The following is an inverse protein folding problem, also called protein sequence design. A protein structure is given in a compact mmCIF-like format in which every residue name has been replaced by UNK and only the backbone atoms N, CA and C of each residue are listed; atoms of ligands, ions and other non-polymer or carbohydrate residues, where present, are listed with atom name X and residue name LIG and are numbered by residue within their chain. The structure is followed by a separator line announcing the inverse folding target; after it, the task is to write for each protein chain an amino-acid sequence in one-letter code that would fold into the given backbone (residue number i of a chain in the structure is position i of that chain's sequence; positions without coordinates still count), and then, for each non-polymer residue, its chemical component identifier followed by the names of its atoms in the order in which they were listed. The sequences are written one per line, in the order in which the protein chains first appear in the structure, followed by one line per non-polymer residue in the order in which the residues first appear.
data_IF_710675506251
#
_entry.id   IF_710675506251
#
_cell.length_a   1.000
_cell.length_b   1.000
_cell.length_c   1.000
_cell.angle_alpha   90.00
_cell.angle_beta   90.00
_cell.angle_gamma   90.00
#
_symmetry.space_group_name_H-M   'P 1'
#
loop_
_entity.id
_entity.type
_entity.pdbx_description
1 polymer ?
#
# COMPACT_ATOMS: atom_id res chain seq x y z
N UNK A 1 -17.21 -32.86 -8.77
CA UNK A 1 -16.10 -31.65 -8.58
C UNK A 1 -16.49 -30.54 -7.83
N UNK A 2 -15.75 -30.08 -6.88
CA UNK A 2 -15.84 -29.43 -5.57
C UNK A 2 -16.30 -27.86 -6.37
N UNK A 3 -17.55 -27.55 -6.12
CA UNK A 3 -17.82 -26.27 -6.95
C UNK A 3 -17.96 -24.88 -5.43
N UNK A 4 -17.10 -23.68 -5.83
CA UNK A 4 -17.23 -22.67 -4.76
C UNK A 4 -18.09 -21.63 -5.26
N UNK A 5 -18.13 -20.78 -4.63
CA UNK A 5 -19.00 -19.62 -5.26
C UNK A 5 -17.87 -18.40 -5.20
N UNK A 6 -16.67 -18.26 -5.15
CA UNK A 6 -15.87 -17.21 -5.21
C UNK A 6 -14.57 -18.11 -5.01
N UNK A 7 -13.52 -18.10 -6.11
CA UNK A 7 -12.30 -18.46 -5.76
C UNK A 7 -11.21 -17.17 -5.74
N UNK A 8 -10.67 -16.76 -4.71
CA UNK A 8 -9.68 -15.99 -4.80
C UNK A 8 -8.34 -16.39 -5.06
N UNK A 9 -7.63 -15.73 -6.02
CA UNK A 9 -6.40 -16.06 -6.51
C UNK A 9 -4.91 -15.18 -5.37
N UNK A 10 -4.56 -15.62 -4.62
CA UNK A 10 -3.44 -15.19 -3.76
C UNK A 10 -3.87 -14.63 -2.45
N UNK A 11 -3.53 -15.16 -1.63
CA UNK A 11 -3.89 -15.26 0.45
C UNK A 11 -3.19 -13.87 0.85
N UNK A 12 -2.75 -13.21 0.06
CA UNK A 12 -2.68 -11.89 0.83
C UNK A 12 -3.27 -10.84 1.53
N UNK A 13 -2.64 -9.67 2.01
CA UNK A 13 -4.00 -8.91 2.78
C UNK A 13 -5.21 -8.35 2.15
N UNK A 14 -5.07 -8.11 0.78
CA UNK A 14 -6.35 -8.19 -0.06
C UNK A 14 -7.27 -9.18 -0.39
N UNK A 15 -6.98 -10.32 -0.62
CA UNK A 15 -7.10 -10.93 -1.19
C UNK A 15 -7.69 -12.65 0.99
N UNK A 16 -7.01 -12.12 1.36
CA UNK A 16 -7.73 -13.19 3.13
C UNK A 16 -8.51 -11.75 3.46
N UNK A 17 -8.22 -10.41 3.06
CA UNK A 17 -9.60 -9.95 4.00
C UNK A 17 -10.72 -10.29 3.28
N UNK A 18 -11.02 -10.19 1.79
CA UNK A 18 -12.05 -10.17 1.03
C UNK A 18 -12.63 -11.74 2.03
N UNK A 19 -11.48 -12.71 1.76
CA UNK A 19 -12.08 -13.94 2.03
C UNK A 19 -13.09 -14.19 3.56
N UNK A 20 -12.46 -13.58 4.43
CA UNK A 20 -12.62 -13.61 5.48
C UNK A 20 -13.86 -12.57 6.23
N UNK A 21 -13.93 -11.85 5.01
CA UNK A 21 -15.18 -10.97 5.22
C UNK A 21 -16.65 -11.78 4.22
N UNK A 22 -16.70 -12.07 3.10
CA UNK A 22 -17.16 -13.27 2.42
C UNK A 22 -17.94 -14.90 3.43
N UNK A 23 -16.62 -15.34 3.50
CA UNK A 23 -16.90 -17.04 3.96
C UNK A 23 -18.31 -16.61 5.38
N UNK A 24 -18.34 -15.72 6.54
CA UNK A 24 -19.11 -15.91 7.11
C UNK A 24 -20.63 -15.67 6.97
N UNK A 25 -20.50 -15.05 5.50
CA UNK A 25 -22.05 -14.54 4.83
C UNK A 25 -22.59 -15.59 4.28
N UNK A 26 -21.76 -16.84 4.18
CA UNK A 26 -22.59 -17.68 3.65
C UNK A 26 -21.67 -18.08 2.22
N UNK A 27 -21.17 -17.57 1.76
CA UNK A 27 -20.19 -17.50 0.02
C UNK A 27 -19.61 -18.33 0.57
N UNK A 28 -19.87 -19.20 -0.53
CA UNK A 28 -18.23 -20.73 -0.40
C UNK A 28 -17.17 -19.97 -1.01
N UNK A 29 -16.24 -19.79 -0.20
CA UNK A 29 -14.44 -19.42 -0.82
C UNK A 29 -13.24 -20.00 -0.59
N UNK A 30 -13.07 -20.24 -1.86
CA UNK A 30 -11.88 -21.11 -2.07
C UNK A 30 -10.73 -19.83 -2.10
N UNK A 31 -9.60 -20.15 -1.05
CA UNK A 31 -8.25 -19.14 -1.30
C UNK A 31 -7.05 -19.97 -1.82
N UNK A 32 -6.37 -19.61 -3.25
CA UNK A 32 -5.15 -20.54 -3.80
C UNK A 32 -4.01 -19.29 -3.22
N UNK A 33 -2.83 -19.55 -2.38
CA UNK A 33 -1.52 -18.83 -2.51
C UNK A 33 -0.27 -19.69 -2.66
N UNK A 34 0.80 -19.34 -3.48
CA UNK A 34 1.87 -20.31 -3.77
C UNK A 34 2.78 -20.15 -2.39
N UNK A 35 2.81 -18.89 -1.43
CA UNK A 35 3.54 -19.29 -0.79
C UNK A 35 2.99 -20.09 0.71
N UNK A 36 3.83 -21.24 1.48
CA UNK A 36 3.63 -22.21 2.54
C UNK A 36 3.77 -21.19 3.68
N UNK A 37 4.75 -20.31 3.46
CA UNK A 37 5.31 -19.17 4.45
C UNK A 37 5.23 -17.89 3.89
N UNK A 38 4.56 -16.63 4.52
CA UNK A 38 4.88 -15.85 4.30
C UNK A 38 6.23 -15.12 4.40
N UNK A 39 7.14 -14.32 3.87
CA UNK A 39 8.50 -14.05 4.01
C UNK A 39 8.38 -12.37 3.98
N UNK A 40 9.32 -11.89 4.43
CA UNK A 40 9.52 -10.55 4.39
C UNK A 40 10.35 -9.88 3.28
N UNK A 41 10.03 -8.77 2.63
CA UNK A 41 10.58 -8.36 1.39
C UNK A 41 10.64 -6.60 1.71
N UNK A 42 11.05 -6.35 1.09
CA UNK A 42 10.28 -4.45 0.85
C UNK A 42 9.45 -4.18 0.52
N UNK A 43 8.41 -3.68 1.44
CA UNK A 43 7.20 -3.68 0.63
C UNK A 43 7.02 -2.90 1.88
N UNK A 44 5.36 -2.53 1.36
CA UNK A 44 4.68 -1.29 2.66
C UNK A 44 3.79 -2.37 3.79
N UNK A 45 4.33 -1.42 5.21
CA UNK A 45 4.09 -1.69 6.44
C UNK A 45 3.06 -0.73 7.01
N UNK A 46 3.13 0.78 6.31
CA UNK A 46 2.45 1.97 6.65
C UNK A 46 1.02 1.45 6.30
N UNK A 47 -0.06 1.58 6.96
CA UNK A 47 -1.45 1.75 6.61
C UNK A 47 -2.10 3.70 7.16
N UNK A 48 -2.55 3.91 5.47
CA UNK A 48 -2.54 5.60 6.00
C UNK A 48 -4.04 5.50 6.90
N UNK A 49 -4.59 6.69 7.60
CA UNK A 49 -5.92 6.59 8.14
C UNK A 49 -6.79 6.36 7.34
N UNK A 50 -7.01 6.84 6.14
CA UNK A 50 -8.22 6.25 5.37
C UNK A 50 -8.04 4.65 4.75
N UNK A 51 -6.95 4.12 5.21
CA UNK A 51 -7.02 2.28 4.80
C UNK A 51 -7.45 2.03 6.12
N UNK A 52 -6.93 2.74 7.40
CA UNK A 52 -7.67 2.20 7.97
C UNK A 52 -8.85 1.98 8.58
N UNK A 53 -10.02 3.43 8.26
CA UNK A 53 -11.07 3.42 7.90
C UNK A 53 -11.56 2.26 7.67
N UNK A 54 -10.96 1.83 6.33
CA UNK A 54 -11.66 0.80 5.13
C UNK A 54 -11.70 -0.73 6.39
N UNK A 55 -10.35 -0.96 6.99
CA UNK A 55 -9.99 -2.03 7.60
C UNK A 55 -10.94 -2.15 8.88
N UNK A 56 -11.51 -1.06 9.60
CA UNK A 56 -12.27 -0.83 10.27
C UNK A 56 -13.71 -1.36 10.00
N UNK A 57 -14.38 -0.59 9.08
CA UNK A 57 -15.29 -1.39 8.35
C UNK A 57 -15.07 -2.73 7.88
N UNK A 58 -13.94 -3.54 7.75
CA UNK A 58 -14.53 -4.73 7.42
C UNK A 58 -13.86 -5.87 8.36
N UNK A 59 -13.78 -5.32 10.02
CA UNK A 59 -13.92 -5.97 11.15
C UNK A 59 -12.77 -6.72 11.17
N UNK A 60 -10.91 -5.79 10.91
CA UNK A 60 -9.82 -6.52 11.02
C UNK A 60 -8.81 -5.80 12.18
N UNK A 61 -9.46 -5.15 12.88
CA UNK A 61 -8.61 -4.12 13.95
C UNK A 61 -8.02 -5.21 14.79
N UNK A 62 -8.58 -6.31 15.37
CA UNK A 62 -8.24 -7.27 16.45
C UNK A 62 -7.32 -8.00 16.30
N UNK A 63 -7.67 -8.33 14.58
CA UNK A 63 -6.42 -9.28 13.75
C UNK A 63 -5.37 -8.98 13.67
N UNK A 64 -5.07 -7.81 13.06
CA UNK A 64 -3.70 -6.97 12.91
C UNK A 64 -3.31 -6.50 14.21
N UNK A 65 -3.91 -6.08 15.31
CA UNK A 65 -3.69 -5.75 16.93
C UNK A 65 -2.80 -6.90 17.01
N UNK A 66 -3.06 -8.09 17.14
CA UNK A 66 -2.88 -9.42 17.43
C UNK A 66 -1.88 -10.07 16.61
N UNK A 67 -1.48 -9.38 15.26
CA UNK A 67 -0.20 -9.80 14.53
C UNK A 67 0.74 -9.19 15.08
N UNK A 68 0.85 -8.23 15.79
CA UNK A 68 1.87 -7.45 16.73
C UNK A 68 2.03 -5.44 15.68
N UNK A 69 0.71 -5.43 14.83
CA UNK A 69 0.13 -4.23 14.36
C UNK A 69 0.28 -3.03 15.41
N UNK A 70 0.56 -2.07 15.25
CA UNK A 70 -0.31 -0.86 16.15
C UNK A 70 -0.42 0.70 15.48
N UNK A 71 -1.78 1.27 16.36
CA UNK A 71 -1.94 2.70 15.72
C UNK A 71 -0.61 3.67 16.08
N UNK A 72 -0.14 4.48 14.98
CA UNK A 72 0.34 5.55 15.40
C UNK A 72 -0.13 7.11 14.65
N UNK A 73 -0.25 7.34 16.06
CA UNK A 73 -1.07 8.93 16.16
C UNK A 73 -0.92 10.23 15.62
N UNK A 74 0.56 10.23 15.37
CA UNK A 74 1.29 11.61 14.92
C UNK A 74 2.03 11.26 13.89
N UNK A 75 2.64 12.45 12.97
CA UNK A 75 3.08 12.31 11.64
C UNK A 75 3.98 13.40 11.99
N UNK A 76 5.34 13.60 12.20
CA UNK A 76 6.68 14.09 11.91
C UNK A 76 6.82 14.80 10.36
N UNK A 77 7.16 16.19 10.15
CA UNK A 77 7.94 16.16 8.89
C UNK A 77 9.02 17.10 9.38
N UNK A 78 10.44 16.06 9.45
CA UNK A 78 11.68 17.03 9.23
C UNK A 78 12.54 17.46 8.24
N UNK A 79 13.48 18.26 8.41
CA UNK A 79 13.62 19.10 7.60
C UNK A 79 15.36 19.57 7.70
N UNK A 80 16.24 20.04 7.02
CA UNK A 80 17.42 21.00 7.62
C UNK A 80 17.44 22.16 8.03
N UNK A 81 16.53 22.83 7.74
CA UNK A 81 16.13 24.23 8.04
C UNK A 81 14.69 24.22 9.01
N UNK A 82 14.57 22.95 9.39
CA UNK A 82 13.57 23.43 10.47
C UNK A 82 13.97 22.56 12.06
N UNK A 83 13.86 23.45 12.92
CA UNK A 83 14.31 23.44 14.32
C UNK A 83 13.70 21.82 14.57
N UNK A 84 14.52 20.44 15.16
CA UNK A 84 14.11 19.49 15.46
C UNK A 84 12.70 19.80 16.94
N UNK A 85 13.13 21.00 17.43
CA UNK A 85 11.20 20.41 18.73
C UNK A 85 10.31 21.61 17.71
N UNK A 86 10.55 22.54 16.76
CA UNK A 86 9.93 23.28 15.78
C UNK A 86 8.90 21.71 15.19
N UNK A 87 9.53 20.76 14.61
CA UNK A 87 8.76 20.02 13.89
C UNK A 87 8.29 19.00 14.50
N UNK A 88 8.55 18.53 15.85
CA UNK A 88 7.80 17.73 16.89
C UNK A 88 6.82 18.56 17.42
N UNK A 89 6.60 19.95 17.49
CA UNK A 89 5.68 20.87 17.65
C UNK A 89 4.30 21.08 17.00
N UNK A 90 5.04 20.57 15.34
CA UNK A 90 4.11 21.17 14.30
C UNK A 90 3.65 19.05 13.61
N UNK A 91 3.39 18.26 14.59
CA UNK A 91 3.26 17.23 14.57
C UNK A 91 1.92 16.70 13.82
N UNK A 92 1.53 16.13 12.71
CA UNK A 92 -0.04 15.63 12.49
C UNK A 92 -0.35 15.03 13.43
N UNK A 93 -1.51 15.12 14.06
CA UNK A 93 -2.69 14.16 15.03
C UNK A 93 -3.23 13.36 13.91
N UNK A 94 -2.54 12.41 13.91
CA UNK A 94 -3.44 11.50 12.69
C UNK A 94 -4.75 10.85 12.82
N UNK A 95 -4.86 11.27 14.19
CA UNK A 95 -6.31 10.41 14.71
C UNK A 95 -7.49 11.83 14.71
N UNK A 96 -7.05 13.03 14.12
CA UNK A 96 -8.22 14.53 13.99
C UNK A 96 -8.47 14.11 12.52
N UNK A 97 -8.12 13.38 11.90
CA UNK A 97 -8.08 13.42 10.08
C UNK A 97 -9.08 13.02 9.82
N UNK A 98 -9.95 11.70 10.00
CA UNK A 98 -10.91 11.11 9.63
C UNK A 98 -11.91 10.91 11.38
N UNK A 99 -13.24 10.97 11.20
CA UNK A 99 -13.85 10.80 12.56
C UNK A 99 -13.64 9.14 12.44
N UNK A 100 -13.88 8.69 14.08
CA UNK A 100 -13.73 7.08 14.51
C UNK A 100 -12.49 6.66 14.24
N UNK A 101 -11.64 6.88 13.72
CA UNK A 101 -9.81 6.43 12.99
C UNK A 101 -9.08 7.00 14.03
N UNK A 102 -8.30 5.53 14.90
CA UNK A 102 -7.40 6.29 15.96
C UNK A 102 -6.17 7.18 15.41
N UNK A 103 -6.30 6.66 14.05
CA UNK A 103 -4.82 7.37 13.37
C UNK A 103 -4.20 6.20 11.88
N UNK A 104 -2.68 6.56 11.79
CA UNK A 104 -2.28 5.10 11.03
C UNK A 104 -1.86 4.05 11.59
N UNK A 105 -1.89 2.70 10.94
CA UNK A 105 -1.19 1.23 11.12
C UNK A 105 -0.04 1.38 10.72
N UNK A 106 0.72 0.52 11.63
CA UNK A 106 1.87 -0.10 11.09
C UNK A 106 1.76 -1.45 11.82
N UNK A 107 2.06 -2.61 10.79
CA UNK A 107 1.93 -4.02 11.09
C UNK A 107 2.96 -4.81 9.81
N UNK A 108 4.21 -5.55 10.47
CA UNK A 108 4.65 -6.62 9.66
C UNK A 108 4.00 -7.26 8.73
N UNK A 109 4.23 -7.42 7.24
CA UNK A 109 3.32 -7.52 6.13
C UNK A 109 3.34 -8.94 5.99
N UNK A 110 4.39 -9.88 6.43
CA UNK A 110 4.12 -11.09 6.97
C UNK A 110 3.16 -11.76 7.77
N UNK A 111 3.28 -10.52 9.06
CA UNK A 111 2.47 -11.02 10.29
C UNK A 111 0.82 -10.75 9.89
N UNK A 112 0.88 -9.74 9.08
CA UNK A 112 -0.98 -9.43 8.69
C UNK A 112 -1.06 -10.40 7.64
N UNK A 113 -0.73 -10.59 6.55
CA UNK A 113 -1.06 -11.94 6.02
C UNK A 113 -1.30 -13.04 6.39
N UNK A 114 -0.33 -13.31 7.51
CA UNK A 114 -0.61 -14.71 7.86
C UNK A 114 -1.91 -14.64 9.11
N UNK A 115 -2.01 -13.58 9.71
CA UNK A 115 -3.30 -13.50 10.68
C UNK A 115 -4.52 -13.11 9.50
N UNK A 116 -4.10 -12.42 8.86
CA UNK A 116 -5.54 -12.53 7.82
C UNK A 116 -6.23 -14.18 7.67
N UNK A 117 -5.22 -14.80 6.98
CA UNK A 117 -5.38 -15.94 6.28
C UNK A 117 -6.06 -17.11 7.24
N UNK A 118 -5.28 -16.73 8.29
CA UNK A 118 -5.92 -17.69 9.60
C UNK A 118 -7.42 -16.89 10.08
N UNK A 119 -7.31 -16.29 9.66
CA UNK A 119 -8.77 -15.71 10.36
C UNK A 119 -9.36 -15.98 9.18
N UNK A 120 -9.06 -15.69 7.88
CA UNK A 120 -10.54 -16.32 6.87
C UNK A 120 -10.79 -17.88 6.80
N UNK A 121 -9.87 -18.59 7.11
CA UNK A 121 -9.93 -20.26 7.37
C UNK A 121 -10.81 -20.31 8.76
N UNK A 122 -10.60 -19.80 9.78
CA UNK A 122 -11.39 -19.66 10.90
C UNK A 122 -12.79 -19.53 10.69
N UNK A 123 -13.12 -18.46 9.89
CA UNK A 123 -14.44 -18.08 9.64
C UNK A 123 -15.02 -18.95 8.33
N UNK A 124 -14.16 -19.92 8.04
CA UNK A 124 -14.99 -20.82 7.11
C UNK A 124 -14.50 -20.93 5.22
N UNK A 125 -13.50 -20.00 5.27
CA UNK A 125 -12.89 -20.03 3.89
C UNK A 125 -12.02 -21.51 3.80
N UNK A 126 -11.89 -21.95 2.75
CA UNK A 126 -11.12 -23.13 2.33
C UNK A 126 -9.93 -22.45 1.61
N UNK A 127 -8.40 -22.84 2.32
CA UNK A 127 -7.09 -22.55 2.28
C UNK A 127 -6.45 -23.64 1.56
N UNK A 128 -6.05 -23.29 0.43
CA UNK A 128 -5.00 -24.03 -0.06
C UNK A 128 -3.86 -22.97 -0.11
N UNK A 129 -2.73 -23.91 0.12
CA UNK A 129 -0.79 -23.09 0.54
C UNK A 129 -0.52 -23.98 -0.14
N UNK A 130 0.74 -23.49 -0.86
CA UNK A 130 1.93 -24.26 -1.66
C UNK A 130 1.68 -24.37 -3.14
N UNK A 131 0.45 -23.51 -3.45
CA UNK A 131 -0.24 -23.53 -5.17
C UNK A 131 1.19 -23.46 -6.23
N UNK A 132 0.93 -24.11 -6.78
CA UNK A 132 1.69 -23.98 -8.20
C UNK A 132 1.26 -22.96 -9.07
N UNK A 133 1.31 -23.68 -10.63
CA UNK A 133 0.77 -22.92 -11.60
C UNK A 133 -0.87 -23.00 -11.38
N UNK A 134 -1.64 -21.74 -12.49
CA UNK A 134 -2.68 -20.94 -11.98
C UNK A 134 -3.15 -20.98 -13.48
N UNK A 135 -4.15 -21.09 -13.89
CA UNK A 135 -4.89 -20.68 -14.90
C UNK A 135 -6.18 -20.75 -14.80
N UNK A 136 -6.70 -19.72 -15.74
CA UNK A 136 -7.95 -19.11 -15.20
C UNK A 136 -9.00 -18.58 -16.81
N UNK A 137 -10.15 -19.99 -16.85
CA UNK A 137 -10.52 -19.58 -17.93
C UNK A 137 -11.95 -18.75 -17.39
N UNK A 138 -12.48 -18.33 -17.98
CA UNK A 138 -13.37 -16.78 -18.27
C UNK A 138 -13.87 -16.51 -19.50
N UNK A 139 -15.44 -16.81 -19.79
CA UNK A 139 -15.58 -16.17 -21.32
C UNK A 139 -17.38 -15.49 -20.85
N UNK A 140 -17.30 -14.70 -21.60
CA UNK A 140 -18.97 -14.50 -21.16
C UNK A 140 -20.10 -15.23 -21.48
N UNK A 141 -20.88 -14.76 -20.65
CA UNK A 141 -22.54 -15.91 -20.16
C UNK A 141 -21.81 -17.59 -19.89
N UNK A 142 -20.36 -17.62 -19.12
CA UNK A 142 -20.01 -18.64 -19.16
C UNK A 142 -19.74 -18.53 -17.34
N UNK A 143 -19.79 -19.45 -16.61
CA UNK A 143 -19.00 -19.68 -15.03
C UNK A 143 -17.80 -19.75 -15.28
N UNK A 144 -16.99 -19.39 -14.53
CA UNK A 144 -15.24 -19.37 -14.73
C UNK A 144 -14.65 -20.17 -14.27
N UNK A 145 -13.82 -21.14 -15.03
CA UNK A 145 -13.24 -22.05 -14.14
C UNK A 145 -11.36 -21.73 -13.68
N UNK A 146 -10.87 -21.93 -12.39
CA UNK A 146 -9.88 -22.12 -12.35
C UNK A 146 -9.34 -23.41 -12.18
N UNK A 147 -8.07 -23.37 -12.90
CA UNK A 147 -7.41 -24.68 -12.60
C UNK A 147 -5.86 -24.05 -12.53
N UNK A 148 -5.66 -25.08 -11.02
CA UNK A 148 -4.04 -25.11 -10.14
C UNK A 148 -3.94 -26.15 -10.35
N UNK A 149 -1.91 -26.06 -9.94
CA UNK A 149 -1.58 -26.99 -9.72
C UNK A 149 -0.71 -27.36 -8.09
N UNK A 150 -1.30 -28.50 -7.19
CA UNK A 150 -0.84 -28.67 -5.98
C UNK A 150 -0.96 -30.45 -5.91
N UNK A 151 0.51 -30.15 -4.95
CA UNK A 151 0.74 -31.73 -4.53
C UNK A 151 1.46 -32.45 -5.91
N UNK A 152 1.97 -32.03 -7.26
CA UNK A 152 1.55 -32.45 -8.53
C UNK A 152 0.57 -32.84 -9.11
N UNK A 153 -0.63 -32.66 -8.74
CA UNK A 153 -1.85 -32.78 -9.20
C UNK A 153 -2.43 -31.75 -9.54
N UNK A 154 -3.18 -31.71 -11.01
CA UNK A 154 -4.05 -30.53 -11.58
C UNK A 154 -5.03 -30.78 -11.04
N UNK A 155 -6.04 -29.43 -10.47
CA UNK A 155 -7.25 -29.63 -10.25
C UNK A 155 -7.91 -28.47 -10.89
N UNK A 156 -9.19 -28.75 -10.96
CA UNK A 156 -10.37 -28.31 -11.98
C UNK A 156 -11.29 -27.55 -11.02
N UNK A 157 -11.18 -25.71 -11.01
CA UNK A 157 -13.09 -25.92 -9.79
C UNK A 157 -13.47 -24.73 -10.57
N UNK A 158 -14.97 -24.99 -11.24
CA UNK A 158 -15.49 -24.50 -11.39
C UNK A 158 -16.00 -23.41 -10.50
N UNK A 159 -16.80 -22.19 -10.85
CA UNK A 159 -17.00 -20.83 -9.21
C UNK A 159 -18.39 -20.26 -10.19
N UNK A 160 -18.41 -19.57 -9.37
CA UNK A 160 -19.15 -17.81 -10.03
C UNK A 160 -18.42 -16.79 -10.42
N UNK A 161 -17.48 -16.25 -9.75
CA UNK A 161 -16.64 -15.46 -9.48
C UNK A 161 -14.69 -15.79 -9.09
N UNK A 162 -14.50 -15.39 -9.75
CA UNK A 162 -12.74 -15.23 -9.52
C UNK A 162 -12.45 -13.96 -8.80
N UNK A 163 -11.78 -13.77 -8.33
CA UNK A 163 -11.23 -12.75 -7.56
C UNK A 163 -9.66 -12.73 -7.08
N UNK A 164 -8.82 -12.04 -8.67
CA UNK A 164 -7.78 -11.95 -8.63
C UNK A 164 -7.31 -10.72 -7.50
N UNK A 165 -6.04 -11.47 -6.87
CA UNK A 165 -5.47 -10.93 -5.70
C UNK A 165 -4.16 -10.62 -5.29
N UNK A 166 -3.67 -11.29 -6.52
CA UNK A 166 -1.95 -12.05 -7.09
C UNK A 166 -0.84 -11.15 -7.11
N UNK A 167 -0.88 -9.64 -7.02
CA UNK A 167 0.08 -8.93 -6.78
C UNK A 167 0.52 -8.50 -8.58
N UNK A 168 1.33 -8.08 -8.22
CA UNK A 168 1.77 -6.97 -9.21
C UNK A 168 2.15 -7.73 -10.84
N UNK A 169 2.61 -9.07 -10.46
CA UNK A 169 2.87 -10.36 -11.46
C UNK A 169 2.02 -11.10 -11.91
N UNK A 170 0.24 -10.21 -11.28
CA UNK A 170 -0.73 -11.20 -11.65
C UNK A 170 -1.08 -11.92 -12.77
N UNK A 171 -0.93 -13.40 -12.74
CA UNK A 171 -1.98 -14.26 -13.80
C UNK A 171 -2.92 -14.21 -13.95
N UNK A 172 -3.89 -13.62 -13.14
CA UNK A 172 -5.68 -13.93 -13.55
C UNK A 172 -5.14 -12.41 -14.46
N UNK A 173 -4.83 -11.36 -14.18
CA UNK A 173 -5.08 -10.32 -14.93
C UNK A 173 -4.85 -10.70 -16.68
N UNK A 174 -3.32 -11.25 -16.23
CA UNK A 174 -2.78 -11.87 -17.64
C UNK A 174 -3.59 -12.56 -18.71
N UNK A 175 -4.16 -13.69 -18.03
CA UNK A 175 -4.79 -14.69 -18.41
C UNK A 175 -6.07 -13.87 -19.22
N UNK A 176 -6.60 -13.13 -18.92
CA UNK A 176 -7.89 -12.10 -19.31
C UNK A 176 -7.31 -11.38 -20.29
N UNK A 177 -5.98 -10.76 -20.59
CA UNK A 177 -5.59 -10.07 -21.57
C UNK A 177 -6.28 -8.84 -20.95
N UNK A 178 -6.05 -8.02 -19.58
CA UNK A 178 -6.39 -7.30 -19.36
C UNK A 178 -5.55 -6.05 -19.25
N UNK A 179 -5.27 -5.04 -20.07
CA UNK A 179 -3.95 -4.32 -20.21
C UNK A 179 -3.84 -3.66 -19.01
N UNK A 180 -2.40 -2.94 -18.77
CA UNK A 180 -1.68 -2.38 -17.76
C UNK A 180 -0.98 -1.63 -18.16
N UNK A 181 -1.28 -0.15 -18.03
CA UNK A 181 -0.44 0.72 -18.44
C UNK A 181 0.56 1.18 -17.31
N UNK A 182 2.10 1.47 -17.61
CA UNK A 182 2.97 1.40 -16.15
C UNK A 182 3.50 2.82 -17.28
N UNK A 183 3.62 3.82 -15.72
CA UNK A 183 4.95 5.04 -15.83
C UNK A 183 5.50 4.58 -14.77
N UNK A 184 7.09 4.67 -14.70
CA UNK A 184 8.14 4.78 -14.40
C UNK A 184 8.45 6.31 -13.43
N UNK A 185 8.54 6.44 -12.16
CA UNK A 185 9.15 7.48 -11.37
C UNK A 185 10.22 7.64 -11.63
N UNK A 186 11.79 8.79 -11.36
CA UNK A 186 12.50 9.01 -11.16
C UNK A 186 13.16 8.70 -9.82
N UNK A 187 12.72 8.60 -8.91
CA UNK A 187 12.37 7.98 -7.48
C UNK A 187 13.17 6.95 -7.66
N UNK A 188 14.75 6.45 -7.09
CA UNK A 188 14.73 4.86 -6.26
C UNK A 188 14.78 4.77 -4.84
N UNK A 189 13.60 4.56 -4.64
CA UNK A 189 13.15 3.82 -3.13
C UNK A 189 13.68 2.35 -2.55
N UNK A 190 14.19 2.53 -1.53
CA UNK A 190 15.13 1.69 -0.78
C UNK A 190 14.35 1.39 0.76
N UNK A 191 14.29 0.02 1.17
CA UNK A 191 13.60 -0.12 2.50
C UNK A 191 14.34 -1.22 3.13
N UNK A 192 14.37 -0.97 4.70
CA UNK A 192 15.18 -1.79 5.48
C UNK A 192 14.27 -2.04 6.70
N UNK A 193 13.91 -3.09 6.97
CA UNK A 193 13.33 -3.44 8.45
C UNK A 193 14.80 -3.01 9.41
N UNK A 194 14.51 -3.02 10.73
CA UNK A 194 15.78 -3.13 11.80
C UNK A 194 14.60 -3.14 12.70
N UNK A 195 15.67 -3.40 14.02
CA UNK A 195 15.16 -3.50 15.55
C UNK A 195 16.43 -2.87 16.26
N UNK A 196 15.91 -2.33 17.62
CA UNK A 196 16.77 -1.88 19.07
C UNK A 196 17.36 -0.90 18.32
N UNK A 197 16.33 0.23 17.62
CA UNK A 197 16.78 1.60 17.21
C UNK A 197 16.45 2.70 18.13
N UNK A 198 15.67 2.51 19.72
CA UNK A 198 15.10 3.26 20.42
C UNK A 198 15.47 4.44 20.20
N UNK A 199 14.71 5.61 19.59
CA UNK A 199 15.19 6.86 19.16
C UNK A 199 14.62 7.87 19.95
N UNK A 200 13.41 7.28 21.13
CA UNK A 200 12.91 8.20 21.91
C UNK A 200 11.43 8.72 21.55
N UNK A 201 10.92 8.05 20.05
CA UNK A 201 9.70 8.39 19.61
C UNK A 201 9.27 7.63 18.62
N UNK A 202 7.64 7.24 18.89
CA UNK A 202 6.67 6.35 18.35
C UNK A 202 5.93 6.90 17.02
N UNK A 203 6.54 8.16 16.83
CA UNK A 203 5.79 8.71 15.79
C UNK A 203 5.88 8.38 14.25
N UNK A 204 5.12 8.20 13.63
CA UNK A 204 5.70 8.02 11.77
C UNK A 204 6.30 9.34 11.50
N UNK A 205 7.69 9.23 10.74
CA UNK A 205 7.90 10.28 10.27
C UNK A 205 8.50 9.84 8.45
N UNK A 206 8.94 11.56 8.65
CA UNK A 206 9.32 11.44 6.34
C UNK A 206 10.30 12.90 6.83
N UNK A 207 10.95 12.98 6.06
CA UNK A 207 11.85 14.48 5.54
C UNK A 207 12.83 14.62 4.78
N UNK A 208 13.98 15.50 4.30
CA UNK A 208 14.55 15.65 3.49
C UNK A 208 16.19 16.25 3.90
N UNK A 209 17.22 15.31 3.99
CA UNK A 209 18.81 15.97 4.33
C UNK A 209 19.52 15.73 3.30
N UNK A 210 19.97 16.71 3.18
CA UNK A 210 21.22 16.78 1.47
C UNK A 210 20.42 16.12 0.23
N UNK A 211 20.40 15.19 -0.64
CA UNK A 211 20.23 14.57 -1.59
C UNK A 211 19.62 13.23 -0.93
N UNK A 212 18.79 13.07 0.06
CA UNK A 212 17.98 11.88 0.40
C UNK A 212 16.66 12.64 1.01
N UNK A 213 15.72 11.80 0.45
CA UNK A 213 14.29 11.36 1.15
C UNK A 213 14.11 10.43 1.97
N UNK A 214 14.08 10.25 3.50
CA UNK A 214 13.72 9.54 4.32
C UNK A 214 12.71 9.15 4.91
N UNK A 215 12.01 8.10 5.52
CA UNK A 215 10.90 7.81 6.05
C UNK A 215 11.36 6.87 7.06
N UNK A 216 10.71 6.77 7.95
CA UNK A 216 10.41 5.63 9.74
C UNK A 216 8.85 5.35 10.33
N UNK A 217 8.87 4.10 9.96
CA UNK A 217 7.27 3.98 10.74
C UNK A 217 7.81 2.95 11.91
N UNK A 218 7.70 3.18 12.59
CA UNK A 218 7.95 2.42 14.57
C UNK A 218 6.86 1.39 14.52
N UNK A 219 7.04 0.42 14.90
CA UNK A 219 5.62 -1.17 15.53
C UNK A 219 6.03 -1.11 16.63
N UNK A 220 4.97 -0.92 17.62
CA UNK A 220 5.14 -1.64 19.07
C UNK A 220 5.46 -2.22 19.25
N UNK A 221 6.33 -3.40 18.71
CA UNK A 221 7.38 -4.60 19.12
C UNK A 221 8.68 -4.22 18.72
N UNK A 222 8.96 -2.96 18.71
CA UNK A 222 10.44 -2.42 18.99
C UNK A 222 11.25 -2.45 17.67
N UNK A 223 10.85 -2.73 16.49
CA UNK A 223 11.05 -2.62 15.04
C UNK A 223 10.41 -1.56 14.52
N UNK A 224 11.68 -1.00 13.34
CA UNK A 224 11.26 0.25 12.57
C UNK A 224 11.36 -0.33 11.20
N UNK A 225 10.73 0.43 10.25
CA UNK A 225 10.75 0.22 8.77
C UNK A 225 11.53 1.25 8.59
N UNK A 226 12.59 1.61 7.63
CA UNK A 226 13.11 2.63 6.82
C UNK A 226 12.93 2.34 5.76
N UNK A 227 12.39 3.89 5.26
CA UNK A 227 12.86 3.89 3.65
C UNK A 227 13.33 5.11 3.56
N UNK A 228 14.63 5.26 2.80
CA UNK A 228 15.27 6.12 1.83
C UNK A 228 15.16 5.92 0.48
N UNK A 229 15.05 7.26 -0.30
CA UNK A 229 14.59 7.71 -1.27
C UNK A 229 16.21 8.23 -1.87
N UNK A 230 16.82 7.86 -2.80
CA UNK A 230 18.18 8.45 -3.56
C UNK A 230 17.97 8.38 -4.62
N UNK A 231 19.12 9.15 -5.37
CA UNK A 231 20.04 8.79 -7.04
C UNK A 231 20.16 7.39 -7.33
N UNK A 232 20.03 6.36 -7.90
CA UNK A 232 20.69 4.87 -7.70
C UNK A 232 21.96 5.34 -8.67
N UNK A 233 22.48 3.98 -8.00
CA UNK A 233 24.44 3.98 -7.82
C UNK A 233 24.76 2.45 -6.91
N UNK A 234 26.07 2.64 -7.01
CA UNK A 234 26.96 1.24 -6.94
C UNK A 234 26.39 1.23 -5.17
N UNK A 235 25.85 1.99 -4.58
CA UNK A 235 25.78 1.93 -2.95
C UNK A 235 24.15 1.56 -2.70
N UNK A 236 23.22 1.35 -3.88
CA UNK A 236 21.96 1.02 -3.71
C UNK A 236 21.57 -0.53 -4.46
N UNK A 237 22.62 -0.91 -5.32
CA UNK A 237 22.82 -1.92 -5.58
C UNK A 237 23.23 -2.93 -5.28
N UNK A 238 24.48 -2.74 -4.29
CA UNK A 238 25.80 -3.51 -4.34
C UNK A 238 25.81 -4.28 -2.93
N UNK A 239 26.73 -5.43 -2.14
CA UNK A 239 26.56 -5.75 -1.12
C UNK A 239 26.67 -4.63 0.02
N UNK A 240 27.24 -3.09 0.17
CA UNK A 240 26.83 -2.24 1.19
C UNK A 240 26.10 -1.45 1.14
N UNK A 241 24.46 -2.17 0.79
CA UNK A 241 23.37 -1.08 0.51
C UNK A 241 22.89 -1.48 1.67
N UNK A 242 22.93 -2.57 2.89
CA UNK A 242 22.29 -2.51 4.17
C UNK A 242 23.06 -1.00 4.58
N UNK A 243 24.29 -1.63 4.62
CA UNK A 243 25.39 -0.27 5.45
C UNK A 243 24.85 0.90 4.74
N UNK A 244 24.70 1.51 3.61
CA UNK A 244 24.33 2.44 3.62
C UNK A 244 23.00 3.10 3.78
N UNK A 245 22.23 2.30 3.66
CA UNK A 245 20.91 2.44 4.33
C UNK A 245 20.84 2.82 5.63
N UNK A 246 21.79 2.48 6.46
CA UNK A 246 21.70 2.50 8.18
C UNK A 246 22.94 3.98 7.84
N UNK A 247 23.94 4.35 7.19
CA UNK A 247 24.37 5.52 7.58
C UNK A 247 23.70 6.78 6.63
N UNK A 248 23.10 6.23 5.94
CA UNK A 248 22.05 7.35 5.61
C UNK A 248 20.86 8.29 6.61
N UNK A 249 20.67 7.55 7.92
CA UNK A 249 19.50 7.64 9.02
C UNK A 249 20.71 8.16 9.68
N UNK A 250 21.82 8.54 9.72
CA UNK A 250 22.69 9.47 10.17
C UNK A 250 22.40 10.88 10.44
N UNK A 251 21.19 11.29 10.58
CA UNK A 251 20.75 12.67 10.26
C UNK A 251 20.52 13.62 11.18
N UNK A 252 21.15 15.26 11.02
CA UNK A 252 21.16 16.42 11.52
C UNK A 252 19.88 16.70 12.05
N UNK A 253 18.76 16.98 11.32
CA UNK A 253 17.49 17.10 11.37
C UNK A 253 16.47 16.28 12.49
N UNK A 254 17.31 15.24 12.77
CA UNK A 254 16.12 14.28 13.86
C UNK A 254 16.92 13.82 14.82
N UNK A 255 16.10 14.12 16.16
CA UNK A 255 16.83 13.75 17.25
C UNK A 255 17.30 12.41 17.35
N UNK A 256 18.73 11.86 17.98
CA UNK A 256 18.92 10.76 18.26
C UNK A 256 18.88 9.75 17.02
N UNK A 257 18.78 10.42 15.66
CA UNK A 257 18.74 9.29 14.75
C UNK A 257 19.99 8.54 14.31
N UNK A 258 21.14 8.50 15.01
CA UNK A 258 22.34 7.69 15.19
C UNK A 258 21.67 6.52 15.86
N UNK A 259 20.88 6.65 16.68
CA UNK A 259 20.20 5.26 17.18
C UNK A 259 19.72 4.51 15.81
N UNK A 260 18.50 5.04 14.86
CA UNK A 260 18.63 4.42 14.09
C UNK A 260 19.50 3.77 13.03
N UNK A 261 20.35 4.67 12.68
CA UNK A 261 21.39 4.27 11.96
C UNK A 261 22.56 3.11 12.93
N UNK A 262 22.86 3.19 14.15
CA UNK A 262 23.65 1.93 14.08
C UNK A 262 22.39 0.72 14.91
N UNK A 263 20.89 0.55 14.45
CA UNK A 263 19.85 -0.33 14.75
C UNK A 263 20.48 -1.63 13.93
N UNK A 264 19.91 -2.37 14.33
CA UNK A 264 19.99 -4.32 14.15
C UNK A 264 19.21 -4.54 12.66
N UNK A 265 20.00 -4.74 11.37
CA UNK A 265 18.77 -5.18 10.49
C UNK A 265 18.16 -6.38 10.66
N UNK A 266 17.10 -6.88 10.40
CA UNK A 266 16.17 -7.28 10.76
C UNK A 266 15.67 -8.44 9.88
N UNK A 267 15.87 -7.75 8.37
CA UNK A 267 15.15 -8.97 7.22
C UNK A 267 16.14 -8.20 5.82
N UNK A 268 15.61 -8.02 4.72
CA UNK A 268 16.56 -8.07 3.34
C UNK A 268 16.33 -6.30 3.72
N UNK A 269 17.71 -5.58 3.00
CA UNK A 269 17.66 -4.18 2.08
C UNK A 269 17.50 -4.47 0.34
N UNK A 270 17.05 -3.47 0.29
CA UNK A 270 16.69 -3.75 -1.15
C UNK A 270 16.13 -2.04 -1.49
N UNK A 271 16.51 -1.77 -3.18
CA UNK A 271 16.11 -0.53 -3.83
C UNK A 271 15.29 -1.20 -5.19
N UNK A 272 14.33 -0.44 -5.37
CA UNK A 272 13.35 -0.26 -6.49
C UNK A 272 13.07 1.59 -7.21
N UNK A 273 13.27 1.30 -8.13
CA UNK A 273 12.78 2.03 -9.15
C UNK A 273 11.28 2.19 -9.17
N UNK A 274 10.47 3.30 -8.68
CA UNK A 274 9.32 3.53 -8.64
C UNK A 274 8.39 3.45 -9.44
N UNK A 275 7.43 3.20 -9.65
CA UNK A 275 6.45 2.63 -10.40
C UNK A 275 5.05 2.69 -10.93
N UNK A 276 4.26 3.86 -10.79
CA UNK A 276 2.66 3.37 -10.80
C UNK A 276 2.06 2.74 -12.28
N UNK A 277 1.21 1.89 -12.23
CA UNK A 277 0.49 0.91 -13.04
C UNK A 277 -0.89 0.89 -13.00
N UNK A 278 -1.68 0.93 -13.81
CA UNK A 278 -2.92 1.08 -13.69
C UNK A 278 -3.80 0.56 -14.59
N UNK A 279 -4.58 -0.20 -14.73
CA UNK A 279 -6.05 -0.45 -15.55
C UNK A 279 -7.30 0.06 -15.39
N UNK A 280 -8.02 0.32 -16.44
CA UNK A 280 -9.13 1.30 -16.41
C UNK A 280 -10.17 0.61 -16.07
N UNK A 281 -10.45 -0.64 -16.89
CA UNK A 281 -10.97 -2.16 -16.16
C UNK A 281 -10.77 -3.56 -15.44
N UNK A 282 -10.48 -3.34 -13.71
CA UNK A 282 -9.73 -4.49 -13.06
C UNK A 282 -10.95 -5.21 -13.17
N UNK A 283 -11.96 -5.22 -14.16
CA UNK A 283 -12.72 -7.00 -14.20
C UNK A 283 -12.87 -7.28 -15.69
N UNK A 284 -13.49 -8.19 -15.41
CA UNK A 284 -14.18 -9.03 -16.77
C UNK A 284 -14.95 -10.08 -16.36
N UNK A 285 -15.83 -10.51 -17.02
CA UNK A 285 -17.09 -11.25 -16.92
C UNK A 285 -16.88 -12.55 -16.33
N UNK A 286 -17.20 -12.52 -15.17
CA UNK A 286 -16.89 -13.69 -13.96
C UNK A 286 -15.32 -13.09 -13.16
N UNK A 287 -14.50 -11.91 -12.96
CA UNK A 287 -13.74 -11.79 -12.64
C UNK A 287 -13.35 -10.27 -12.47
N UNK A 288 -12.95 -10.08 -10.86
CA UNK A 288 -12.32 -8.95 -10.57
C UNK A 288 -10.94 -8.78 -9.94
N UNK A 289 -10.81 -7.81 -10.05
CA UNK A 289 -9.16 -7.87 -9.85
C UNK A 289 -8.97 -6.45 -8.49
N UNK A 290 -8.35 -7.03 -7.46
CA UNK A 290 -7.99 -6.10 -6.23
C UNK A 290 -6.36 -5.75 -6.15
N UNK A 291 -6.33 -4.91 -5.21
CA UNK A 291 -4.55 -4.43 -4.75
C UNK A 291 -4.17 -4.70 -6.06
N UNK A 292 -2.60 -4.72 -5.64
CA UNK A 292 -1.46 -4.78 -6.72
C UNK A 292 -1.79 -5.68 -8.42
N UNK A 293 -2.70 -6.73 -7.91
CA UNK A 293 -3.19 -7.40 -9.90
C UNK A 293 -4.52 -6.24 -10.49
N UNK A 294 -4.94 -5.22 -9.62
CA UNK A 294 -5.04 -4.34 -10.70
C UNK A 294 -4.98 -3.25 -10.49
N UNK A 295 -3.40 -3.54 -10.53
CA UNK A 295 -2.32 -1.99 -10.40
C UNK A 295 -2.29 -1.58 -9.03
N UNK A 296 -0.94 -0.68 -9.36
CA UNK A 296 -0.60 -0.22 -8.05
C UNK A 296 0.14 1.26 -8.44
N UNK A 297 0.19 2.26 -6.81
CA UNK A 297 0.64 3.06 -7.30
C UNK A 297 2.65 2.99 -6.96
N UNK A 298 3.54 4.34 -7.38
CA UNK A 298 4.81 4.14 -6.36
C UNK A 298 4.96 4.30 -4.95
N UNK A 299 6.00 3.64 -4.15
CA UNK A 299 5.60 3.31 -2.90
C UNK A 299 6.04 4.85 -2.38
N UNK A 300 6.18 6.11 -3.13
CA UNK A 300 6.99 7.47 -1.97
C UNK A 300 6.21 7.79 -1.15
N UNK A 301 5.23 7.23 -1.44
CA UNK A 301 3.36 8.25 -0.68
C UNK A 301 2.77 6.49 0.43
N UNK A 302 3.10 5.38 0.42
CA UNK A 302 2.88 4.39 1.32
C UNK A 302 1.44 3.90 1.39
N UNK A 303 0.66 3.96 -0.22
CA UNK A 303 -0.84 3.56 0.05
C UNK A 303 -1.11 2.14 -0.37
N UNK A 304 -0.25 1.59 -0.77
CA UNK A 304 -0.73 -0.05 -0.94
C UNK A 304 -1.44 -0.67 -0.29
N UNK A 305 -1.11 -0.17 1.04
CA UNK A 305 -1.94 -1.44 1.83
C UNK A 305 -3.47 -0.76 1.95
N UNK A 306 -3.61 0.73 2.31
CA UNK A 306 -4.67 1.91 2.31
C UNK A 306 -5.63 0.95 0.77
N UNK A 307 -4.78 1.07 -0.20
CA UNK A 307 -5.92 0.97 -1.70
C UNK A 307 -6.40 -0.75 -1.69
N UNK A 308 -5.15 -1.48 -0.71
CA UNK A 308 -5.65 -3.05 -0.85
C UNK A 308 -7.07 -3.14 0.29
N UNK A 309 -6.95 -2.62 1.32
CA UNK A 309 -8.31 -2.43 2.20
C UNK A 309 -9.51 -2.11 1.41
N UNK A 310 -9.19 -0.66 0.89
CA UNK A 310 -10.11 -0.15 -0.14
C UNK A 310 -11.02 -1.22 -1.82
N UNK A 311 -10.08 -1.81 -1.74
CA UNK A 311 -10.44 -2.68 -2.79
C UNK A 311 -11.22 -3.58 -2.35
N UNK A 312 -10.27 -4.35 -1.09
CA UNK A 312 -11.73 -5.21 -0.67
C UNK A 312 -12.80 -5.29 0.41
N UNK A 313 -12.87 -4.12 0.61
CA UNK A 313 -14.22 -3.46 1.16
C UNK A 313 -15.18 -3.13 -0.13
N UNK A 314 -14.57 -2.65 -0.88
CA UNK A 314 -15.43 -2.50 -2.30
C UNK A 314 -16.03 -3.49 -2.60
N UNK A 315 -15.18 -4.65 -3.15
CA UNK A 315 -15.29 -5.92 -4.23
C UNK A 315 -16.56 -6.30 -3.05
N UNK A 316 -16.06 -6.26 -1.48
CA UNK A 316 -16.90 -7.35 -0.45
C UNK A 316 -18.57 -6.57 -0.31
N UNK A 317 -18.35 -5.24 -0.70
CA UNK A 317 -20.12 -4.77 -0.94
C UNK A 317 -20.92 -5.06 -1.79
N UNK A 318 -20.22 -5.38 -2.95
CA UNK A 318 -20.57 -5.50 -3.97
C UNK A 318 -21.06 -6.49 -3.64
N UNK A 319 -20.40 -7.90 -3.59
CA UNK A 319 -20.88 -9.51 -3.13
C UNK A 319 -21.75 -9.62 -2.14
N UNK A 320 -22.18 -8.70 -1.28
CA UNK A 320 -22.99 -9.02 -0.25
C UNK A 320 -24.31 -8.01 -0.65
N UNK A 321 -23.91 -7.10 -1.40
CA UNK A 321 -25.33 -6.51 -1.69
C UNK A 321 -26.57 -7.18 -2.68
N UNK A 322 -26.10 -7.96 -3.12
CA UNK A 322 -27.33 -9.42 -3.47
C UNK A 322 -26.60 -9.81 -4.60
N UNK A 323 -27.46 -10.98 -5.16
CA UNK A 323 -26.62 -12.13 -6.37
C UNK A 323 -26.43 -12.17 -7.69
N UNK A 324 -26.44 -10.72 -8.08
CA UNK A 324 -25.64 -9.99 -9.43
C UNK A 324 -24.41 -9.54 -9.23
N UNK A 325 -23.17 -10.68 -9.70
CA UNK A 325 -22.09 -10.77 -10.02
C UNK A 325 -21.49 -10.52 -11.00
N UNK A 326 -22.35 -10.08 -12.20
CA UNK A 326 -21.54 -9.41 -12.98
C UNK A 326 -20.68 -8.58 -13.79
N UNK A 327 -19.95 -8.15 -14.53
CA UNK A 327 -19.50 -7.47 -14.89
C UNK A 327 -19.80 -5.86 -14.38
N UNK A 328 -21.17 -5.46 -14.94
CA UNK A 328 -22.05 -4.70 -14.47
C UNK A 328 -22.61 -4.07 -12.63
N UNK A 329 -21.88 -5.08 -12.08
CA UNK A 329 -22.08 -4.95 -10.20
C UNK A 329 -20.81 -4.44 -9.60
N UNK A 330 -20.18 -4.36 -10.69
CA UNK A 330 -18.88 -3.89 -10.27
C UNK A 330 -17.84 -2.52 -11.32
N UNK A 331 -18.67 -1.73 -11.61
CA UNK A 331 -18.90 -0.70 -12.77
C UNK A 331 -18.57 0.52 -11.49
N UNK A 332 -19.31 0.68 -10.86
CA UNK A 332 -19.00 1.21 -9.37
C UNK A 332 -17.65 1.78 -8.98
N UNK A 333 -17.05 0.06 -8.36
CA UNK A 333 -15.88 -0.24 -8.15
C UNK A 333 -15.24 0.33 -9.00
N UNK A 334 -14.85 0.25 -10.66
CA UNK A 334 -13.99 0.56 -11.46
C UNK A 334 -13.66 1.76 -11.73
N UNK A 335 -15.14 2.66 -11.54
CA UNK A 335 -14.97 3.78 -11.84
C UNK A 335 -14.58 4.89 -10.42
N UNK A 336 -14.73 4.14 -9.61
CA UNK A 336 -13.64 4.95 -8.36
C UNK A 336 -12.65 4.11 -7.59
N UNK A 337 -12.44 3.33 -8.74
CA UNK A 337 -10.68 2.45 -8.31
C UNK A 337 -9.96 3.81 -9.11
N UNK A 338 -10.42 3.80 -10.54
CA UNK A 338 -10.14 4.32 -11.66
C UNK A 338 -9.63 5.84 -10.93
N UNK A 339 -10.71 6.61 -10.71
CA UNK A 339 -10.59 8.02 -10.30
C UNK A 339 -9.21 7.85 -8.97
N UNK A 340 -9.78 7.54 -7.83
CA UNK A 340 -8.81 7.32 -6.60
C UNK A 340 -7.47 6.98 -7.40
N UNK A 341 -7.03 6.17 -7.93
CA UNK A 341 -5.66 5.65 -8.84
C UNK A 341 -5.11 6.90 -9.19
N UNK A 342 -5.96 7.46 -10.06
CA UNK A 342 -5.37 8.75 -11.02
C UNK A 342 -5.19 9.91 -9.84
N UNK A 343 -5.93 10.55 -8.59
CA UNK A 343 -5.85 11.11 -7.94
C UNK A 343 -4.58 11.00 -7.06
N UNK A 344 -4.05 9.55 -6.82
CA UNK A 344 -3.06 9.11 -5.93
C UNK A 344 -1.75 9.35 -7.28
N UNK A 345 -1.72 9.17 -8.38
CA UNK A 345 -0.62 8.76 -9.11
C UNK A 345 -0.27 10.70 -9.42
N UNK A 346 -1.14 11.52 -8.90
CA UNK A 346 -1.12 12.97 -9.07
C UNK A 346 -0.22 13.63 -7.94
N UNK A 347 -0.43 12.68 -6.76
CA UNK A 347 -0.15 13.18 -5.39
C UNK A 347 1.12 12.97 -5.51
N UNK A 348 1.76 11.51 -5.92
CA UNK A 348 2.85 10.75 -5.72
C UNK A 348 3.58 11.82 -7.23
N UNK A 349 3.54 12.09 -8.35
CA UNK A 349 4.07 13.08 -9.19
C UNK A 349 4.57 14.35 -8.09
N UNK A 350 3.59 15.00 -7.69
CA UNK A 350 3.93 16.34 -6.96
C UNK A 350 4.66 15.80 -5.91
N UNK A 351 4.89 15.00 -5.02
CA UNK A 351 5.53 14.12 -4.04
C UNK A 351 7.23 13.85 -4.44
N UNK A 352 7.32 13.16 -5.88
CA UNK A 352 8.17 12.98 -6.18
C UNK A 352 9.44 14.26 -6.59
N UNK A 353 8.28 15.43 -7.34
CA UNK A 353 9.31 16.57 -7.79
C UNK A 353 9.64 17.59 -5.92
N UNK A 354 8.33 17.11 -5.33
CA UNK A 354 9.11 17.91 -4.15
C UNK A 354 10.11 17.24 -3.19
N UNK A 355 10.15 15.91 -3.19
CA UNK A 355 10.80 15.27 -2.40
C UNK A 355 12.20 14.80 -3.09
N UNK A 356 12.17 14.45 -3.82
CA UNK A 356 13.13 13.71 -4.88
C UNK A 356 13.87 14.81 -5.43
N UNK A 357 13.76 15.75 -6.11
CA UNK A 357 14.70 16.74 -6.80
C UNK A 357 15.57 17.64 -5.50
N UNK A 358 17.12 16.91 -5.48
CA UNK A 358 17.86 17.59 -4.77
C UNK A 358 18.51 18.61 -4.92
N UNK A 359 18.57 19.40 -5.93
CA UNK A 359 18.68 20.30 -6.10
C UNK A 359 18.49 21.35 -5.26
N UNK A 360 19.40 22.86 -5.44
CA UNK A 360 19.26 23.88 -4.82
C UNK A 360 17.58 24.40 -5.11
N UNK A 361 17.33 24.48 -6.43
CA UNK A 361 16.04 24.49 -6.74
C UNK A 361 14.71 24.01 -6.46
N UNK A 362 15.07 22.84 -6.01
CA UNK A 362 14.24 21.85 -6.04
C UNK A 362 13.86 21.96 -4.34
N UNK A 363 15.01 22.04 -3.59
CA UNK A 363 15.00 22.40 -2.49
C UNK A 363 13.99 23.63 -1.51
N UNK A 364 14.73 24.90 -2.56
CA UNK A 364 13.84 25.65 -2.44
C UNK A 364 12.38 25.75 -2.69
N UNK A 365 12.12 25.39 -4.22
CA UNK A 365 10.65 24.70 -4.15
C UNK A 365 10.19 24.08 -3.23
N UNK A 366 10.58 23.14 -2.74
CA UNK A 366 9.91 22.49 -1.31
C UNK A 366 9.85 23.25 -0.17
N UNK A 367 10.52 24.47 0.14
CA UNK A 367 10.55 25.60 1.62
C UNK A 367 9.14 26.33 0.72
N UNK A 368 9.32 26.59 -0.23
CA UNK A 368 8.05 27.44 -0.49
C UNK A 368 6.76 26.64 -0.73
N UNK A 369 6.68 25.41 -1.26
CA UNK A 369 5.85 24.31 -0.70
C UNK A 369 5.22 24.62 0.31
N UNK A 370 6.01 24.32 1.59
CA UNK A 370 5.73 23.99 2.87
C UNK A 370 5.22 25.34 3.42
N UNK A 371 5.98 26.20 3.21
CA UNK A 371 5.74 27.59 3.61
C UNK A 371 3.68 28.41 3.20
N UNK A 372 3.43 27.54 2.20
CA UNK A 372 1.88 28.38 1.81
C UNK A 372 1.42 27.24 1.72
N UNK A 373 1.46 25.62 1.69
CA UNK A 373 0.43 24.56 2.33
C UNK A 373 -0.82 25.05 2.70
N UNK A 374 -0.44 25.36 3.98
CA UNK A 374 -1.70 25.62 5.07
C UNK A 374 -2.07 26.55 4.83
N UNK A 375 -2.12 27.82 4.00
CA UNK A 375 -2.75 29.07 3.63
C UNK A 375 -3.36 28.55 1.86
N UNK A 376 -3.19 27.84 1.50
CA UNK A 376 -3.29 27.46 0.44
C UNK A 376 -4.71 26.03 0.20
N UNK A 377 -5.59 26.39 -0.11
CA UNK A 377 -6.39 24.68 0.12
C UNK A 377 -6.77 24.19 -0.73
N UNK A 378 -5.86 23.91 -2.24
CA UNK A 378 -5.51 23.18 -2.91
C UNK A 378 -3.98 22.50 -2.95
N UNK A 379 -3.48 23.24 -2.05
CA UNK A 379 -1.81 22.35 -1.82
C UNK A 379 -2.24 21.66 -0.45
N UNK A 380 -2.77 22.29 0.35
CA UNK A 380 -3.41 21.50 1.76
C UNK A 380 -4.62 19.76 1.32
N UNK A 381 -5.25 20.12 0.54
CA UNK A 381 -6.09 19.37 -0.35
C UNK A 381 -5.37 17.67 -0.60
N UNK A 382 -4.30 18.25 -1.87
CA UNK A 382 -2.95 17.49 -2.02
C UNK A 382 -2.42 16.83 -1.15
N UNK A 383 -2.08 17.60 -0.21
CA UNK A 383 -1.50 16.57 1.02
C UNK A 383 -2.34 15.94 1.93
N UNK A 384 -3.33 16.28 2.29
CA UNK A 384 -4.63 15.48 2.72
C UNK A 384 -5.11 14.98 2.16
N UNK A 385 -5.36 14.68 1.34
CA UNK A 385 -5.39 13.37 -0.18
C UNK A 385 -4.44 11.76 0.12
N UNK A 386 -3.15 12.52 1.24
CA UNK A 386 -2.39 10.92 0.97
C UNK A 386 -2.89 10.30 2.37
N UNK A 387 -3.07 11.21 3.43
CA UNK A 387 -3.62 10.84 5.02
C UNK A 387 -4.90 10.40 4.94
N UNK A 388 -5.51 11.03 4.11
CA UNK A 388 -7.38 11.59 5.02
C UNK A 388 -8.02 10.96 3.68
N UNK A 389 -7.25 10.37 2.57
CA UNK A 389 -8.13 9.73 1.42
C UNK A 389 -8.17 10.52 -0.07
N UNK A 390 -8.08 9.93 -0.86
CA UNK A 390 -8.06 10.29 -2.48
C UNK A 390 -9.34 11.66 -2.53
N UNK A 391 -10.30 10.97 -2.73
CA UNK A 391 -11.91 12.30 -2.34
C UNK A 391 -11.36 13.28 -1.31
N UNK A 392 -10.39 14.00 -0.58
CA UNK A 392 -10.98 14.32 0.58
C UNK A 392 -10.50 15.55 -0.55
N UNK A 393 -9.39 15.75 -0.86
CA UNK A 393 -9.37 16.61 -1.82
C UNK A 393 -10.20 17.58 -2.54
N UNK A 394 -9.92 18.73 -3.04
CA UNK A 394 -10.80 19.03 -4.14
C UNK A 394 -10.31 18.55 -5.49
N UNK A 395 -11.44 18.22 -6.08
CA UNK A 395 -11.13 17.90 -7.98
C UNK A 395 -9.81 19.12 -8.25
N UNK A 396 -9.63 20.26 -8.20
CA UNK A 396 -9.09 21.72 -8.63
C UNK A 396 -7.43 21.05 -8.11
N UNK A 397 -7.38 20.60 -6.87
CA UNK A 397 -5.93 20.11 -6.42
C UNK A 397 -5.19 19.35 -7.45
N UNK A 398 -5.96 18.23 -8.11
CA UNK A 398 -5.33 17.31 -8.70
C UNK A 398 -5.46 17.70 -10.73
N UNK A 399 -5.88 19.11 -10.98
CA UNK A 399 -5.71 18.93 -12.07
C UNK A 399 -4.55 19.69 -12.77
N UNK A 400 -4.40 19.77 -13.27
CA UNK A 400 -2.85 20.01 -14.32
C UNK A 400 -2.44 21.50 -13.76
N UNK A 401 -2.87 22.33 -14.12
CA UNK A 401 -2.96 23.92 -13.87
C UNK A 401 -2.46 24.02 -12.52
N UNK A 402 -3.21 23.74 -11.36
CA UNK A 402 -2.62 23.00 -9.76
C UNK A 402 -1.04 22.47 -9.09
N UNK A 403 -1.46 21.68 -10.73
CA UNK A 403 -0.14 20.85 -10.88
C UNK A 403 1.46 21.66 -10.93
N UNK A 404 0.95 22.19 -12.42
CA UNK A 404 2.20 23.02 -12.59
C UNK A 404 2.46 24.38 -11.70
N UNK A 405 1.26 24.99 -10.95
CA UNK A 405 1.93 26.00 -10.05
C UNK A 405 2.37 25.56 -9.39
N UNK A 406 2.39 24.66 -8.57
CA UNK A 406 3.43 23.69 -7.46
C UNK A 406 4.56 23.86 -7.99
N UNK A 407 4.72 23.40 -9.43
CA UNK A 407 5.85 22.94 -9.52
C UNK A 407 6.92 24.31 -10.26
N UNK A 408 6.14 25.71 -9.89
CA UNK A 408 6.56 26.57 -10.55
C UNK A 408 6.96 27.40 -9.49
N UNK A 409 6.79 26.80 -7.76
CA UNK A 409 7.05 27.62 -6.70
C UNK A 409 8.62 27.41 -6.58
N UNK A 410 9.17 28.79 -6.16
CA UNK A 410 10.54 28.72 -6.30
C UNK A 410 10.95 28.56 -5.25
#
# INVERSE_FOLDING_TARGET
MEQFDVVVVGGGIAGSSIAAALAPAGVSVLVLERQTTYRDKVRGEYMQPWGVAEMLRLGLEQTLLEAGGGYTNAFVTYGEHIDPVTAEASAIPLGMLLPDVPGAMCVGHPQASEALNTLAQQRGAHIVRGVGDVDVIAAPDTSPIVRYEFDGIVYEVPCRLVIGADGRQSTVRRALGIPLAQIESRATLGGLLVKDADWGSDAAFLGNEGNRHFLAFPRPNGYVRLYLACEPGPATAGPERTQHMLDAFRLECVPNSERLANAQPAGPCSFYVGTDAWTDRPMADGVVLVGDAAGWSDPLIGEGLSVAMRDARAVTDVLLAGDDWSAAAFEGYAQERSERMRRLRVVVHVATELRCTFTPEGQARRVAFSGQMMSDGLMLGLMLSSLAGPEMGPAESFEAENVQRILALA
#
